data_IF_259794891167
#
_entry.id   IF_259794891167
#
_cell.length_a   1.000
_cell.length_b   1.000
_cell.length_c   1.000
_cell.angle_alpha   90.00
_cell.angle_beta   90.00
_cell.angle_gamma   90.00
#
_symmetry.space_group_name_H-M   'P 1'
#
loop_
_entity.id
_entity.type
_entity.pdbx_description
1 polymer ?
#
# COMPACT_ATOMS: atom_id res chain seq x y z
N UNK A 1 16.22 1.57 4.83
CA UNK A 1 15.53 2.11 4.77
C UNK A 1 15.49 3.38 3.55
N UNK A 2 16.60 3.92 3.19
CA UNK A 2 16.49 4.66 1.78
C UNK A 2 15.81 4.20 0.54
N UNK A 3 16.04 2.72 0.59
CA UNK A 3 15.43 2.34 -0.57
C UNK A 3 14.37 2.05 -0.66
N UNK A 4 13.49 2.27 0.50
CA UNK A 4 11.67 2.07 0.49
C UNK A 4 11.47 3.11 0.16
N UNK A 5 11.70 4.34 0.57
CA UNK A 5 11.68 5.75 0.57
C UNK A 5 11.33 6.40 -1.09
N UNK A 6 12.83 5.70 -2.23
CA UNK A 6 13.05 5.43 -3.54
C UNK A 6 12.28 4.84 -4.58
N UNK A 7 12.08 3.81 -4.07
CA UNK A 7 10.94 2.93 -4.69
C UNK A 7 9.35 4.12 -4.26
N UNK A 8 8.97 4.24 -3.04
CA UNK A 8 7.70 5.30 -3.05
C UNK A 8 7.68 6.14 -3.75
N UNK A 9 8.80 6.85 -4.01
CA UNK A 9 8.85 8.01 -4.97
C UNK A 9 9.12 7.74 -6.39
N UNK A 10 9.64 6.50 -6.72
CA UNK A 10 9.04 6.03 -8.09
C UNK A 10 7.69 5.37 -8.27
N UNK A 11 7.08 5.26 -7.63
CA UNK A 11 5.79 4.64 -7.74
C UNK A 11 4.85 6.15 -7.78
N UNK A 12 4.75 7.29 -6.96
CA UNK A 12 4.39 8.22 -6.91
C UNK A 12 4.38 9.19 -8.08
N UNK A 13 5.99 8.54 -8.52
CA UNK A 13 6.10 9.26 -10.27
C UNK A 13 5.28 8.71 -11.55
N UNK A 14 5.31 7.36 -11.13
CA UNK A 14 4.40 6.38 -12.05
C UNK A 14 3.03 6.27 -12.07
N UNK A 15 2.39 6.80 -10.82
CA UNK A 15 0.89 7.03 -10.61
C UNK A 15 0.51 8.38 -11.28
N UNK A 16 1.49 9.58 -11.23
CA UNK A 16 1.18 10.89 -11.88
C UNK A 16 1.36 10.83 -13.48
N UNK A 17 1.97 10.17 -13.85
CA UNK A 17 1.98 9.88 -15.35
C UNK A 17 0.83 8.64 -15.82
N UNK A 18 0.48 7.83 -14.88
CA UNK A 18 -1.20 6.94 -14.98
C UNK A 18 -2.02 8.03 -14.92
N UNK A 19 -2.02 8.58 -14.16
CA UNK A 19 -3.32 9.73 -13.50
C UNK A 19 -3.43 10.85 -14.84
N UNK A 20 -2.43 11.37 -15.31
CA UNK A 20 -2.50 12.09 -17.05
C UNK A 20 -2.46 11.13 -17.91
N UNK A 21 -2.20 10.07 -18.00
CA UNK A 21 -2.76 8.65 -19.25
C UNK A 21 -4.44 8.38 -19.08
N UNK A 22 -4.72 8.64 -17.69
CA UNK A 22 -6.33 8.22 -17.71
C UNK A 22 -6.98 9.49 -17.90
N UNK A 23 -7.07 10.73 -17.30
CA UNK A 23 -7.61 11.61 -17.71
C UNK A 23 -7.17 12.28 -19.62
N UNK A 24 -6.37 12.05 -20.20
CA UNK A 24 -6.57 11.78 -21.76
C UNK A 24 -7.43 10.90 -22.30
N UNK A 25 -7.91 10.04 -21.71
CA UNK A 25 -8.99 9.15 -22.08
C UNK A 25 -8.09 7.83 -22.80
N UNK A 26 -7.35 7.44 -22.56
CA UNK A 26 -6.06 6.06 -23.31
C UNK A 26 -6.30 4.89 -22.33
N UNK A 27 -7.26 4.92 -21.41
CA UNK A 27 -7.44 3.34 -20.58
C UNK A 27 -8.01 2.84 -21.50
N UNK A 28 -7.36 1.82 -22.06
CA UNK A 28 -8.19 0.75 -22.89
C UNK A 28 -9.13 -0.27 -21.80
N UNK A 29 -8.44 -0.39 -20.73
CA UNK A 29 -8.53 -1.37 -19.62
C UNK A 29 -8.97 -0.54 -17.91
N UNK A 30 -10.31 -0.15 -18.34
CA UNK A 30 -11.27 -0.38 -16.91
C UNK A 30 -11.07 -1.02 -15.84
N UNK A 31 -10.61 -2.06 -15.78
CA UNK A 31 -11.06 -3.82 -15.70
C UNK A 31 -9.05 -3.53 -15.01
N UNK A 32 -8.06 -2.98 -14.83
CA UNK A 32 -6.92 -3.01 -14.81
C UNK A 32 -7.08 -2.16 -13.40
N UNK A 33 -7.47 -1.11 -13.27
CA UNK A 33 -7.92 0.11 -12.17
C UNK A 33 -8.82 -0.73 -11.01
N UNK A 34 -9.71 -1.35 -11.78
CA UNK A 34 -10.35 -2.49 -10.29
C UNK A 34 -9.42 -3.13 -9.84
N UNK A 35 -8.72 -4.30 -10.76
CA UNK A 35 -8.04 -5.19 -10.03
C UNK A 35 -7.07 -4.49 -9.31
N UNK A 36 -6.20 -3.99 -9.36
CA UNK A 36 -4.95 -2.81 -8.51
C UNK A 36 -5.96 -2.36 -7.59
N UNK A 37 -7.06 -1.23 -7.60
CA UNK A 37 -7.28 -1.02 -6.42
C UNK A 37 -8.31 -2.30 -5.21
N UNK A 38 -8.27 -3.27 -5.77
CA UNK A 38 -8.54 -4.35 -5.09
C UNK A 38 -7.46 -4.95 -4.23
N UNK A 39 -6.23 -5.47 -5.28
CA UNK A 39 -5.10 -5.76 -4.20
C UNK A 39 -4.69 -4.52 -3.56
N UNK A 40 -4.63 -3.26 -3.86
CA UNK A 40 -4.24 -1.84 -2.60
C UNK A 40 -4.75 -2.28 -1.44
N UNK A 41 -6.35 -2.31 -1.78
CA UNK A 41 -7.23 -2.74 -0.30
C UNK A 41 -7.15 -3.88 0.29
N UNK A 42 -6.51 -5.02 -0.49
CA UNK A 42 -6.08 -6.19 0.32
C UNK A 42 -4.67 -5.80 0.99
N UNK A 43 -3.73 -5.51 0.62
CA UNK A 43 -2.60 -5.34 1.15
C UNK A 43 -2.67 -4.32 2.28
N UNK A 44 -3.73 -3.09 2.27
CA UNK A 44 -4.08 -2.22 3.63
C UNK A 44 -4.29 -2.89 4.56
N UNK A 45 -5.61 -3.73 4.13
CA UNK A 45 -6.18 -4.59 5.59
C UNK A 45 -4.92 -5.56 5.92
N UNK A 46 -4.18 -6.35 5.08
CA UNK A 46 -3.16 -7.02 5.61
C UNK A 46 -2.19 -6.15 6.14
N UNK A 47 -1.81 -5.02 6.35
CA UNK A 47 -0.57 -4.55 6.64
C UNK A 47 -1.28 -3.78 8.21
N UNK A 48 -2.74 -3.98 8.34
CA UNK A 48 -2.98 -2.85 9.19
C UNK A 48 -3.52 -4.26 10.27
N UNK A 49 -3.60 -5.72 9.94
CA UNK A 49 -3.37 -6.57 10.70
C UNK A 49 -2.20 -7.17 11.38
N UNK A 50 -1.13 -7.17 10.52
CA UNK A 50 0.28 -7.15 10.91
C UNK A 50 0.73 -6.33 11.90
N UNK A 51 0.34 -4.79 11.71
CA UNK A 51 0.12 -3.67 12.91
C UNK A 51 -0.04 -4.11 14.18
N UNK A 52 -1.94 -4.54 14.16
CA UNK A 52 -2.26 -5.02 15.52
C UNK A 52 -1.90 -5.86 16.21
N UNK A 53 -1.59 -7.32 15.67
CA UNK A 53 -1.05 -8.10 16.05
C UNK A 53 0.53 -8.16 16.46
N UNK A 54 1.69 -7.10 15.75
CA UNK A 54 2.61 -6.53 16.46
C UNK A 54 2.33 -5.88 17.58
N UNK A 55 1.84 -4.76 17.72
CA UNK A 55 1.21 -3.92 19.00
C UNK A 55 0.57 -5.03 19.93
N UNK A 56 -0.10 -5.97 19.78
CA UNK A 56 -0.60 -6.69 21.05
C UNK A 56 0.67 -7.73 21.46
N UNK A 57 1.63 -8.17 20.10
CA UNK A 57 2.85 -8.75 21.03
C UNK A 57 3.78 -7.99 21.91
N UNK A 58 3.53 -7.15 21.31
CA UNK A 58 4.73 -5.31 22.35
C UNK A 58 3.68 -5.55 23.41
N UNK A 59 2.84 -5.52 23.81
CA UNK A 59 1.74 -5.59 24.95
C UNK A 59 2.14 -6.94 26.12
N UNK A 60 1.75 -7.71 24.88
CA UNK A 60 2.11 -9.33 25.82
C UNK A 60 3.69 -8.90 26.09
N UNK A 61 4.52 -8.84 25.74
CA UNK A 61 6.11 -8.84 26.02
C UNK A 61 6.30 -7.70 27.47
N UNK A 62 5.77 -6.69 27.02
CA UNK A 62 5.51 -5.86 28.29
C UNK A 62 4.85 -6.42 29.71
N UNK A 63 3.68 -7.12 29.26
CA UNK A 63 2.74 -7.47 30.44
C UNK A 63 3.78 -9.10 30.98
N UNK A 64 4.80 -9.67 29.97
CA UNK A 64 5.56 -10.75 31.07
C UNK A 64 6.37 -9.86 31.50
N UNK A 65 6.64 -9.30 31.48
CA UNK A 65 8.62 -8.23 32.11
C UNK A 65 7.94 -7.37 33.40
N UNK A 66 6.26 -6.89 33.72
CA UNK A 66 5.91 -6.52 34.76
C UNK A 66 5.53 -7.55 36.09
#
# INVERSE_FOLDING_TARGET
MLNGVDSLQQLQSTSNDLAVKAVTGDLDDVHDYTIAAAEASTAIELTAAVRNKAVDAFNEIMRMQA
#
